data_IF_407306393068
#
_entry.id   IF_407306393068
#
_cell.length_a   1.000
_cell.length_b   1.000
_cell.length_c   1.000
_cell.angle_alpha   90.00
_cell.angle_beta   90.00
_cell.angle_gamma   90.00
#
_symmetry.space_group_name_H-M   'P 1'
#
loop_
_entity.id
_entity.type
_entity.pdbx_description
1 polymer ?
#
# COMPACT_ATOMS: atom_id res chain seq x y z
N UNK A 1 -16.58 16.30 11.90
CA UNK A 1 -17.34 14.94 11.50
C UNK A 1 -16.32 13.98 12.54
N UNK A 2 -16.68 12.91 11.91
CA UNK A 2 -16.28 11.34 12.73
C UNK A 2 -14.75 11.28 12.17
N UNK A 3 -13.87 10.13 12.79
CA UNK A 3 -12.73 10.22 12.44
C UNK A 3 -12.36 8.69 13.82
N UNK A 4 -11.76 7.68 13.35
CA UNK A 4 -10.72 6.84 13.76
C UNK A 4 -9.25 7.27 14.17
N UNK A 5 -8.97 6.71 15.65
CA UNK A 5 -7.73 7.50 15.91
C UNK A 5 -7.15 7.03 17.14
N UNK A 6 -5.70 7.43 16.78
CA UNK A 6 -4.92 6.30 18.20
C UNK A 6 -4.29 7.86 18.50
N UNK A 7 -3.51 7.34 20.05
CA UNK A 7 -2.88 8.16 20.58
C UNK A 7 -1.90 7.70 20.37
N UNK A 8 -0.35 8.31 19.36
CA UNK A 8 0.82 7.32 19.22
C UNK A 8 1.52 7.26 20.40
N UNK A 9 2.66 6.40 20.58
CA UNK A 9 3.56 5.89 21.62
C UNK A 9 2.11 5.40 22.71
N UNK A 10 1.24 5.08 22.64
CA UNK A 10 -0.25 4.67 23.77
C UNK A 10 -0.35 3.31 22.91
N UNK A 11 -0.48 2.33 23.51
CA UNK A 11 -0.74 0.91 23.11
C UNK A 11 -2.57 0.75 23.14
N UNK A 12 -2.87 -0.18 22.63
CA UNK A 12 -4.63 0.04 22.54
C UNK A 12 -5.30 1.72 22.66
N UNK A 13 -5.12 2.22 22.31
CA UNK A 13 -5.49 3.31 22.32
C UNK A 13 -6.65 4.10 21.61
N UNK A 14 -6.83 3.00 20.53
CA UNK A 14 -8.45 3.58 19.66
C UNK A 14 -9.74 4.19 19.93
N UNK A 15 -9.71 5.27 19.17
CA UNK A 15 -11.00 6.09 19.72
C UNK A 15 -11.45 6.72 18.70
N UNK A 16 -12.44 7.23 19.01
CA UNK A 16 -13.45 8.03 18.48
C UNK A 16 -13.29 9.49 18.33
N UNK A 17 -12.93 10.23 17.19
CA UNK A 17 -12.29 11.37 17.44
C UNK A 17 -12.91 12.36 16.28
N UNK A 18 -13.61 13.68 16.99
CA UNK A 18 -13.62 14.79 16.04
C UNK A 18 -12.60 15.17 15.61
N UNK A 19 -12.88 15.82 13.96
CA UNK A 19 -12.36 17.06 13.14
C UNK A 19 -13.50 17.78 12.74
N UNK A 20 -13.21 19.21 12.29
CA UNK A 20 -13.97 19.84 11.56
C UNK A 20 -13.67 19.49 10.19
N UNK A 21 -15.23 19.92 9.12
CA UNK A 21 -14.85 19.33 7.91
C UNK A 21 -14.25 19.74 7.34
N UNK A 22 -12.76 19.64 6.54
CA UNK A 22 -12.24 20.30 5.59
C UNK A 22 -13.01 20.81 4.50
N UNK A 23 -12.08 21.70 3.98
CA UNK A 23 -12.55 22.64 2.93
C UNK A 23 -11.49 22.93 1.92
N UNK A 24 -11.60 23.00 0.29
CA UNK A 24 -10.90 23.03 -0.69
C UNK A 24 -9.89 24.27 -0.83
N UNK A 25 -10.29 24.86 0.18
CA UNK A 25 -9.51 26.13 0.20
C UNK A 25 -8.40 25.95 1.23
N UNK A 26 -8.53 24.94 2.08
CA UNK A 26 -7.14 24.30 2.76
C UNK A 26 -5.82 24.06 2.04
N UNK A 27 -6.22 23.76 0.65
CA UNK A 27 -4.83 23.82 -0.63
C UNK A 27 -4.95 25.04 -1.18
N UNK A 28 -3.57 25.13 -1.08
CA UNK A 28 -3.29 26.55 -1.82
C UNK A 28 -3.35 26.81 -3.44
N UNK A 29 -3.19 27.60 -4.27
CA UNK A 29 -3.66 27.65 -5.20
C UNK A 29 -4.97 27.38 -5.38
N UNK A 30 -5.75 27.39 -5.03
CA UNK A 30 -7.21 27.10 -5.81
C UNK A 30 -7.24 25.39 -5.90
N UNK A 31 -6.29 24.56 -5.33
CA UNK A 31 -6.47 23.26 -5.97
C UNK A 31 -6.17 21.97 -5.01
N UNK A 32 -7.40 22.75 -3.90
CA UNK A 32 -8.22 21.79 -3.06
C UNK A 32 -9.07 20.76 -3.91
N UNK A 33 -9.43 19.07 -3.54
CA UNK A 33 -9.89 18.05 -4.18
C UNK A 33 -10.55 17.74 -2.86
N UNK A 34 -11.99 18.25 -2.52
CA UNK A 34 -13.01 17.14 -0.73
C UNK A 34 -13.33 16.23 -1.97
N UNK A 35 -12.52 15.06 -1.28
CA UNK A 35 -13.70 13.78 -1.00
C UNK A 35 -14.09 13.50 -0.40
N UNK A 36 -15.03 12.51 -0.29
CA UNK A 36 -15.89 11.77 0.66
C UNK A 36 -15.06 10.56 0.34
N UNK A 37 -15.11 9.62 1.85
CA UNK A 37 -14.35 8.28 1.78
C UNK A 37 -15.45 7.70 1.82
N UNK A 38 -15.21 6.10 0.70
CA UNK A 38 -16.07 5.48 0.78
C UNK A 38 -15.66 3.45 1.34
N UNK A 39 -14.20 3.77 1.38
CA UNK A 39 -13.67 2.50 2.07
C UNK A 39 -12.55 2.84 2.48
N UNK A 40 -11.89 2.02 3.40
CA UNK A 40 -10.44 2.12 3.83
C UNK A 40 -10.40 0.73 4.25
N UNK A 41 -8.88 0.45 3.46
CA UNK A 41 -8.54 -0.91 3.96
C UNK A 41 -7.86 -0.31 5.43
N UNK A 42 -7.71 -1.95 6.29
CA UNK A 42 -6.96 -1.80 7.76
C UNK A 42 -5.72 -2.75 8.13
N UNK A 43 -4.99 -2.87 7.70
CA UNK A 43 -3.85 -3.47 7.72
C UNK A 43 -2.77 -3.61 8.80
N UNK A 44 -1.77 -4.42 8.71
CA UNK A 44 -0.80 -4.47 9.94
C UNK A 44 0.10 -3.50 10.01
N UNK A 45 0.25 -2.25 9.38
CA UNK A 45 0.36 -1.02 9.76
C UNK A 45 -0.47 -0.48 10.92
N UNK A 46 -1.78 -0.59 10.75
CA UNK A 46 -2.82 0.19 11.60
C UNK A 46 -2.35 -0.02 12.80
N UNK A 47 -2.34 -1.73 13.01
CA UNK A 47 -2.44 -2.85 13.78
C UNK A 47 -0.91 -2.34 14.80
N UNK A 48 0.19 -1.91 14.28
CA UNK A 48 1.63 -1.78 14.51
C UNK A 48 1.46 -0.21 15.37
N UNK A 49 0.64 0.60 14.22
CA UNK A 49 -0.06 1.86 15.33
C UNK A 49 -0.52 1.66 16.52
N UNK A 50 -1.62 1.26 16.64
CA UNK A 50 -2.65 0.74 17.78
C UNK A 50 -1.30 0.12 19.03
N UNK A 51 -0.16 -0.45 18.47
CA UNK A 51 0.77 -1.27 19.11
C UNK A 51 1.68 -0.27 20.03
N UNK A 52 1.80 1.23 19.91
CA UNK A 52 2.50 2.37 19.78
C UNK A 52 4.23 1.53 19.61
N UNK A 53 4.35 0.86 18.40
CA UNK A 53 5.56 0.47 17.94
C UNK A 53 6.30 1.61 17.01
N UNK A 54 5.32 2.41 16.26
CA UNK A 54 5.90 3.60 15.70
C UNK A 54 4.38 4.51 15.17
N UNK A 55 4.44 5.71 14.78
CA UNK A 55 3.69 6.78 14.31
C UNK A 55 3.61 8.08 14.81
N UNK A 56 3.06 8.95 14.44
CA UNK A 56 3.56 10.72 14.71
C UNK A 56 2.11 11.33 14.68
N UNK A 57 1.72 11.90 14.98
CA UNK A 57 0.65 12.71 15.08
C UNK A 57 1.18 13.91 14.45
N UNK A 58 -0.31 14.77 13.80
CA UNK A 58 0.52 15.61 12.74
C UNK A 58 0.58 16.78 14.11
N UNK A 59 1.57 17.57 13.46
CA UNK A 59 1.55 19.33 14.20
C UNK A 59 0.16 19.53 15.16
N UNK A 60 0.10 20.21 16.03
CA UNK A 60 -1.18 21.09 16.65
C UNK A 60 -1.98 19.43 17.14
N UNK A 61 -1.77 18.47 17.21
CA UNK A 61 -2.58 17.37 17.64
C UNK A 61 -2.04 16.52 18.72
N UNK A 62 -2.45 16.06 19.49
CA UNK A 62 -1.93 15.11 20.12
C UNK A 62 -2.74 13.50 19.99
N UNK A 63 -3.41 13.32 18.43
CA UNK A 63 -3.89 12.07 18.13
C UNK A 63 -3.33 11.77 16.50
N UNK A 64 -3.31 10.79 16.38
CA UNK A 64 -3.48 10.24 14.93
C UNK A 64 -4.45 9.56 14.49
N UNK A 65 -5.39 10.32 13.03
CA UNK A 65 -5.89 9.42 12.40
C UNK A 65 -5.61 8.40 11.29
N UNK A 66 -5.62 7.09 11.74
CA UNK A 66 -4.57 5.91 11.18
C UNK A 66 -5.83 5.91 9.64
N UNK A 67 -5.29 4.63 8.94
CA UNK A 67 -5.92 4.14 7.47
C UNK A 67 -5.47 4.97 6.47
N UNK A 68 -4.48 4.31 6.17
CA UNK A 68 -3.68 4.69 4.30
C UNK A 68 -3.91 4.22 3.23
N UNK A 69 -5.09 2.62 2.88
CA UNK A 69 -5.48 2.12 1.73
C UNK A 69 -7.13 2.57 1.81
N UNK A 70 -7.01 3.75 0.90
CA UNK A 70 -8.21 4.35 0.70
C UNK A 70 -8.55 4.78 -0.63
N UNK A 71 -10.24 4.46 -0.82
CA UNK A 71 -11.08 5.07 -1.98
C UNK A 71 -11.77 5.68 -1.56
N UNK A 72 -12.42 6.91 -2.24
CA UNK A 72 -13.01 7.87 -2.12
C UNK A 72 -13.49 8.18 -3.42
N UNK A 73 -14.97 9.58 -3.03
CA UNK A 73 -15.67 9.89 -4.04
C UNK A 73 -14.98 11.56 -4.43
N UNK A 74 -14.81 12.38 -5.09
CA UNK A 74 -14.65 13.59 -5.39
C UNK A 74 -16.12 14.40 -5.05
N UNK A 75 -15.82 15.12 -4.49
CA UNK A 75 -17.73 16.13 -4.16
C UNK A 75 -17.63 17.29 -4.71
N UNK A 76 -16.41 17.99 -4.23
CA UNK A 76 -16.29 19.40 -4.64
C UNK A 76 -14.76 19.64 -5.31
N UNK A 77 -14.12 20.78 -6.14
CA UNK A 77 -13.00 20.88 -6.36
C UNK A 77 -12.84 22.33 -6.26
N UNK A 78 -11.55 23.23 -6.38
CA UNK A 78 -10.72 24.25 -6.03
C UNK A 78 -10.98 24.46 -7.65
N UNK A 79 -11.08 26.15 -7.90
CA UNK A 79 -10.99 26.69 -8.85
C UNK A 79 -10.02 26.77 -10.37
N UNK A 80 -9.29 26.23 -9.75
CA UNK A 80 -7.98 25.60 -10.81
C UNK A 80 -7.43 23.98 -10.81
N UNK A 81 -8.60 23.08 -10.73
CA UNK A 81 -8.46 22.09 -10.47
C UNK A 81 -8.81 21.73 -12.28
N UNK A 82 -8.50 20.81 -12.95
CA UNK A 82 -8.73 20.29 -13.78
C UNK A 82 -8.74 18.99 -14.22
N UNK A 83 -8.09 18.52 -13.24
CA UNK A 83 -7.78 16.76 -13.51
C UNK A 83 -8.67 15.86 -13.26
N UNK A 84 -9.94 16.32 -11.92
CA UNK A 84 -10.85 16.11 -11.41
C UNK A 84 -11.79 16.46 -11.28
N UNK A 85 -13.04 15.81 -11.50
CA UNK A 85 -14.44 16.66 -11.74
C UNK A 85 -15.34 15.55 -10.17
N UNK A 86 -16.08 16.83 -9.48
CA UNK A 86 -17.06 15.74 -8.97
C UNK A 86 -17.94 14.66 -9.39
N UNK A 87 -18.09 13.71 -8.82
CA UNK A 87 -18.03 12.66 -9.27
C UNK A 87 -17.29 11.48 -9.43
N UNK A 88 -16.21 11.65 -9.59
CA UNK A 88 -15.12 10.74 -10.01
C UNK A 88 -14.48 9.96 -9.08
N UNK A 89 -14.53 8.92 -8.57
CA UNK A 89 -13.45 7.96 -7.97
C UNK A 89 -12.21 8.09 -7.76
N UNK A 90 -11.40 8.06 -6.85
CA UNK A 90 -10.09 8.19 -6.76
C UNK A 90 -9.37 7.27 -5.43
N UNK A 91 -7.92 7.20 -5.71
CA UNK A 91 -7.54 6.62 -4.23
C UNK A 91 -6.20 7.74 -4.09
N UNK A 92 -5.88 8.18 -3.23
CA UNK A 92 -5.15 8.78 -2.80
C UNK A 92 -3.70 8.10 -2.48
N UNK A 93 -2.37 8.71 -2.82
CA UNK A 93 -1.00 8.39 -2.35
C UNK A 93 -0.91 8.65 -1.12
N UNK A 94 0.27 8.02 -0.31
CA UNK A 94 0.12 7.91 1.08
C UNK A 94 1.27 9.20 1.43
N UNK A 95 2.40 8.70 0.80
CA UNK A 95 3.65 9.74 1.14
C UNK A 95 3.34 11.04 0.52
N UNK A 96 4.04 11.93 1.23
CA UNK A 96 3.72 13.31 0.61
C UNK A 96 5.34 13.62 1.16
N UNK A 97 5.89 14.49 0.37
CA UNK A 97 7.51 15.40 0.34
C UNK A 97 7.70 16.45 1.55
N UNK A 98 8.36 15.94 1.81
CA UNK A 98 9.14 16.75 3.42
C UNK A 98 10.17 17.74 3.14
N UNK A 99 10.67 18.15 1.84
CA UNK A 99 11.64 18.96 1.42
C UNK A 99 12.88 18.37 1.37
N UNK A 100 13.49 16.92 1.38
CA UNK A 100 14.17 15.98 1.01
C UNK A 100 14.97 16.57 -0.50
N UNK A 101 15.96 15.82 -0.58
CA UNK A 101 16.54 16.15 -1.99
C UNK A 101 15.90 15.10 -3.09
N UNK A 102 15.36 14.03 -2.36
CA UNK A 102 14.55 12.97 -3.13
C UNK A 102 13.54 13.78 -3.61
N UNK A 103 12.95 14.55 -2.51
CA UNK A 103 11.55 15.29 -3.18
C UNK A 103 11.78 16.60 -4.35
N UNK A 104 12.95 17.36 -4.63
CA UNK A 104 13.08 18.02 -5.53
C UNK A 104 13.30 17.11 -6.95
N UNK A 105 13.49 15.94 -6.51
CA UNK A 105 13.72 14.60 -8.03
C UNK A 105 12.46 14.07 -8.14
N UNK A 106 11.54 13.86 -7.50
CA UNK A 106 10.34 13.56 -7.74
C UNK A 106 10.29 11.75 -7.36
N UNK A 107 11.67 11.98 -6.03
CA UNK A 107 11.52 10.24 -5.86
C UNK A 107 10.91 10.25 -4.18
N UNK A 108 10.03 11.06 -3.67
CA UNK A 108 9.95 11.40 -2.19
C UNK A 108 9.44 10.35 -1.79
N UNK A 109 9.16 8.99 -2.14
CA UNK A 109 8.86 7.61 -1.49
C UNK A 109 10.16 6.60 -1.34
N UNK A 110 12.02 7.52 -1.96
CA UNK A 110 12.90 6.87 -1.29
C UNK A 110 13.98 8.05 -0.56
N UNK A 111 12.86 8.65 0.20
CA UNK A 111 13.49 9.26 1.21
C UNK A 111 14.20 8.60 2.68
N UNK A 112 15.28 8.73 2.76
CA UNK A 112 16.00 7.79 3.90
C UNK A 112 15.97 9.11 5.50
N UNK A 113 15.89 10.28 4.86
CA UNK A 113 15.86 11.23 6.43
C UNK A 113 14.04 11.15 7.23
N UNK A 114 14.07 11.15 8.18
CA UNK A 114 13.34 11.81 8.92
C UNK A 114 12.49 13.08 8.69
N UNK A 115 12.53 13.18 7.58
CA UNK A 115 11.77 14.26 7.36
C UNK A 115 10.49 14.44 5.93
N UNK A 116 10.11 12.75 6.05
CA UNK A 116 8.92 12.39 5.15
C UNK A 116 7.47 12.60 5.75
N UNK A 117 6.59 12.78 5.05
CA UNK A 117 5.00 12.67 5.62
C UNK A 117 4.42 11.96 5.08
N UNK A 118 3.35 11.09 5.96
CA UNK A 118 2.94 9.41 5.25
C UNK A 118 1.47 9.97 5.88
N UNK A 119 0.22 9.48 5.46
CA UNK A 119 -1.29 9.85 5.54
C UNK A 119 -1.91 8.66 6.23
N UNK A 120 -2.03 8.64 7.60
CA UNK A 120 -2.30 7.64 8.54
C UNK A 120 -1.39 7.53 9.05
N UNK A 121 0.15 7.15 8.96
CA UNK A 121 1.31 6.70 9.52
C UNK A 121 2.11 7.60 10.31
N UNK A 122 2.31 8.44 9.31
CA UNK A 122 3.77 9.94 10.15
C UNK A 122 3.28 11.23 9.91
N UNK A 123 3.36 11.67 10.54
CA UNK A 123 2.82 13.30 10.56
C UNK A 123 1.74 14.03 10.05
N UNK A 124 0.52 13.33 9.36
CA UNK A 124 -0.42 13.40 8.62
C UNK A 124 -1.65 12.69 9.22
N UNK A 125 -2.54 13.14 9.15
CA UNK A 125 -3.98 12.55 9.40
C UNK A 125 -4.38 11.88 8.01
N UNK A 126 -4.60 10.22 8.16
CA UNK A 126 -5.31 9.22 7.10
C UNK A 126 -6.78 9.64 7.07
N UNK A 127 -6.91 7.96 6.07
CA UNK A 127 -8.46 8.25 5.42
C UNK A 127 -9.59 7.45 6.49
N UNK A 128 -9.00 6.68 7.78
CA UNK A 128 -10.24 6.51 8.56
C UNK A 128 -11.37 7.68 9.23
N UNK A 129 -11.80 8.36 8.22
CA UNK A 129 -12.28 9.57 8.72
C UNK A 129 -13.30 9.34 7.17
N UNK A 130 -14.73 10.25 7.68
CA UNK A 130 -16.02 10.80 6.82
C UNK A 130 -15.11 11.79 5.50
N UNK A 131 -14.44 12.48 5.02
CA UNK A 131 -14.12 13.04 4.05
C UNK A 131 -12.19 13.65 4.42
N UNK A 132 -11.50 13.98 3.18
CA UNK A 132 -10.23 14.90 3.25
C UNK A 132 -10.00 15.72 1.91
N UNK A 133 -9.13 16.21 2.39
CA UNK A 133 -9.12 17.31 1.27
C UNK A 133 -7.20 17.08 0.59
N UNK A 134 -6.86 16.99 -0.58
CA UNK A 134 -5.96 16.67 -0.97
C UNK A 134 -5.62 17.60 -2.32
N UNK A 135 -4.63 17.71 -2.83
CA UNK A 135 -3.96 17.81 -3.74
C UNK A 135 -4.14 17.08 -5.28
N UNK A 136 -4.92 17.48 -6.40
CA UNK A 136 -4.91 16.36 -7.29
C UNK A 136 -3.70 15.55 -7.58
N UNK A 137 -2.38 16.21 -7.30
CA UNK A 137 -1.28 15.45 -7.59
C UNK A 137 -1.23 14.24 -7.05
N UNK A 138 -2.01 14.21 -5.94
CA UNK A 138 -1.78 13.13 -4.79
C UNK A 138 -3.09 12.21 -4.56
N UNK A 139 -4.01 12.36 -6.19
CA UNK A 139 -5.43 11.79 -6.06
C UNK A 139 -4.85 10.74 -7.85
N UNK A 140 -4.86 9.62 -7.61
CA UNK A 140 -5.12 8.90 -8.95
C UNK A 140 -6.77 8.41 -9.06
N UNK A 141 -7.00 9.15 -10.48
CA UNK A 141 -8.22 8.74 -10.61
C UNK A 141 -8.77 7.10 -10.64
N UNK A 142 -10.03 6.88 -10.73
CA UNK A 142 -10.05 5.19 -11.07
C UNK A 142 -11.24 5.34 -12.06
N UNK A 143 -10.83 3.58 -13.11
CA UNK A 143 -12.64 3.73 -14.05
C UNK A 143 -13.11 3.24 -13.10
N UNK A 144 -14.07 3.48 -13.30
CA UNK A 144 -15.64 3.34 -12.55
C UNK A 144 -16.06 2.11 -12.48
N UNK A 145 -15.51 1.14 -13.76
CA UNK A 145 -15.41 -0.53 -13.25
C UNK A 145 -15.14 -1.11 -12.61
N UNK A 146 -13.51 0.15 -11.82
CA UNK A 146 -12.69 -0.73 -10.85
C UNK A 146 -12.62 -0.53 -8.85
N UNK A 147 -14.18 0.30 -9.01
CA UNK A 147 -14.82 1.10 -7.54
C UNK A 147 -15.06 0.10 -6.54
N UNK A 148 -15.05 -1.22 -6.57
CA UNK A 148 -15.17 -2.08 -5.74
C UNK A 148 -14.46 -2.70 -5.21
N UNK A 149 -12.86 -2.53 -6.39
CA UNK A 149 -11.53 -3.27 -5.82
C UNK A 149 -10.47 -2.37 -6.24
N UNK A 150 -10.98 -1.35 -6.05
CA UNK A 150 -9.80 0.23 -6.21
C UNK A 150 -9.25 0.33 -4.46
N UNK A 151 -9.42 0.16 -3.53
CA UNK A 151 -8.65 0.10 -2.36
C UNK A 151 -7.60 -0.87 -1.92
N UNK A 152 -7.47 -1.72 -2.73
CA UNK A 152 -6.62 -2.56 -2.99
C UNK A 152 -5.38 -2.10 -3.63
N UNK A 153 -5.55 -0.73 -4.67
CA UNK A 153 -4.86 -0.06 -5.52
C UNK A 153 -3.46 -0.03 -4.52
N UNK A 154 -3.52 0.69 -3.55
CA UNK A 154 -2.36 1.20 -2.41
C UNK A 154 -1.58 0.05 -2.03
N UNK A 155 -2.08 -0.97 -1.22
CA UNK A 155 -1.00 -2.49 -1.12
C UNK A 155 -0.83 -2.90 -2.29
N UNK A 156 -1.38 -2.80 -3.58
CA UNK A 156 -0.72 -3.02 -4.98
C UNK A 156 0.70 -2.27 -5.12
N UNK A 157 0.52 -1.03 -4.79
CA UNK A 157 1.66 -0.07 -5.59
C UNK A 157 3.05 -0.45 -4.84
N UNK A 158 3.12 -0.85 -3.66
CA UNK A 158 3.49 -1.44 -2.78
C UNK A 158 4.66 -3.12 -3.09
N UNK A 159 4.02 -3.83 -3.48
CA UNK A 159 4.24 -5.15 -4.67
C UNK A 159 4.74 -4.56 -5.89
N UNK A 160 4.41 -3.66 -7.19
CA UNK A 160 4.81 -3.01 -8.15
C UNK A 160 6.22 -2.47 -7.77
N UNK A 161 6.34 -1.24 -6.62
CA UNK A 161 7.60 -0.57 -6.44
C UNK A 161 8.43 -1.72 -6.07
N UNK A 162 8.50 -3.34 -5.33
CA UNK A 162 9.21 -3.97 -4.78
C UNK A 162 9.85 -4.67 -6.28
N UNK A 163 8.70 -5.25 -7.18
CA UNK A 163 8.92 -5.34 -8.26
C UNK A 163 9.71 -4.70 -9.62
N UNK A 164 9.34 -3.28 -9.56
CA UNK A 164 10.59 -2.36 -10.43
C UNK A 164 12.04 -2.54 -9.73
N UNK A 165 11.91 -3.21 -7.96
CA UNK A 165 13.24 -2.41 -7.26
C UNK A 165 13.95 -3.66 -8.16
N UNK A 166 13.26 -4.81 -8.17
CA UNK A 166 13.81 -5.64 -8.62
C UNK A 166 14.50 -5.75 -10.02
N UNK A 167 13.32 -5.28 -10.81
CA UNK A 167 14.07 -5.32 -12.09
C UNK A 167 15.22 -4.58 -12.33
N UNK A 168 15.41 -3.15 -11.78
CA UNK A 168 16.49 -2.20 -11.74
C UNK A 168 17.61 -2.84 -11.23
N UNK A 169 17.56 -3.43 -10.12
CA UNK A 169 18.78 -4.34 -9.39
C UNK A 169 19.67 -5.39 -10.64
N UNK A 170 18.41 -6.07 -11.25
CA UNK A 170 18.81 -6.99 -12.39
C UNK A 170 19.12 -6.51 -13.65
N UNK A 171 18.76 -5.33 -14.10
CA UNK A 171 18.84 -4.83 -14.90
C UNK A 171 20.54 -4.41 -15.85
N UNK A 172 21.56 -4.10 -14.58
CA UNK A 172 23.05 -5.05 -14.91
C UNK A 172 23.50 -6.07 -15.34
N UNK A 173 22.34 -7.12 -15.28
CA UNK A 173 22.52 -8.82 -16.16
C UNK A 173 21.69 -8.81 -17.66
N UNK A 174 22.59 -8.21 -18.54
CA UNK A 174 21.87 -7.70 -19.68
C UNK A 174 21.22 -8.81 -20.03
N UNK A 175 21.51 -10.47 -19.73
CA UNK A 175 20.78 -11.46 -20.71
C UNK A 175 19.97 -12.23 -19.11
N UNK A 176 19.32 -11.49 -18.51
CA UNK A 176 18.60 -12.00 -17.23
C UNK A 176 17.39 -11.74 -17.93
N UNK A 177 16.64 -12.99 -17.52
CA UNK A 177 15.05 -13.34 -18.49
C UNK A 177 14.67 -14.17 -17.10
N UNK A 178 14.23 -13.73 -16.03
CA UNK A 178 13.61 -14.31 -14.90
C UNK A 178 11.82 -15.03 -15.44
N UNK A 179 12.03 -16.44 -15.57
CA UNK A 179 10.30 -16.86 -15.54
C UNK A 179 9.76 -18.02 -14.36
N UNK A 180 10.63 -18.30 -12.98
CA UNK A 180 10.02 -18.03 -12.00
C UNK A 180 10.35 -17.28 -10.82
N UNK A 181 9.17 -17.17 -10.06
CA UNK A 181 9.45 -16.36 -8.99
C UNK A 181 8.87 -17.04 -7.30
N UNK A 182 9.39 -16.51 -6.30
CA UNK A 182 9.11 -16.71 -5.23
C UNK A 182 8.24 -15.67 -4.68
N UNK A 183 7.35 -16.14 -3.78
CA UNK A 183 6.96 -15.42 -2.98
C UNK A 183 6.48 -15.58 -1.52
N UNK A 184 7.10 -15.19 -0.63
CA UNK A 184 7.51 -15.23 0.63
C UNK A 184 6.30 -14.61 1.43
N UNK A 185 4.87 -15.36 2.09
CA UNK A 185 3.67 -14.75 2.91
C UNK A 185 2.66 -15.27 1.85
N UNK A 186 1.12 -15.70 2.08
CA UNK A 186 0.05 -16.21 1.84
C UNK A 186 -1.08 -14.56 2.15
N UNK A 187 -0.58 -13.57 2.95
CA UNK A 187 -1.36 -12.81 3.48
C UNK A 187 -2.04 -11.82 2.33
N UNK A 188 -2.63 -11.33 2.50
CA UNK A 188 -3.35 -9.86 1.87
C UNK A 188 -1.78 -9.37 0.25
N UNK A 189 -1.00 -9.51 0.94
CA UNK A 189 0.24 -8.77 -0.02
C UNK A 189 0.80 -9.69 -0.81
N UNK A 190 1.21 -10.68 -0.11
CA UNK A 190 1.55 -11.82 -0.90
C UNK A 190 0.73 -12.57 -1.69
N UNK A 191 -0.75 -12.40 -1.72
CA UNK A 191 -1.72 -12.70 -3.11
C UNK A 191 -1.51 -11.54 -3.73
N UNK A 192 -1.38 -10.62 -3.95
CA UNK A 192 -1.41 -9.18 -4.72
C UNK A 192 -0.12 -9.42 -5.38
N UNK A 193 0.87 -9.96 -4.82
CA UNK A 193 2.33 -10.29 -5.02
C UNK A 193 2.20 -11.11 -6.32
N UNK A 194 1.51 -12.38 -6.03
CA UNK A 194 1.40 -13.66 -6.31
C UNK A 194 1.00 -13.26 -7.88
N UNK A 195 -0.54 -12.63 -7.88
CA UNK A 195 -1.14 -12.04 -8.74
C UNK A 195 -0.54 -11.38 -9.91
N UNK A 196 0.29 -10.30 -9.62
CA UNK A 196 1.16 -9.17 -9.85
C UNK A 196 2.14 -10.31 -10.76
N UNK A 197 2.18 -10.59 -10.58
CA UNK A 197 3.35 -11.55 -10.51
C UNK A 197 3.12 -12.49 -11.91
N UNK A 198 2.19 -13.34 -11.89
CA UNK A 198 1.18 -14.08 -12.69
C UNK A 198 0.72 -13.27 -13.69
N UNK A 199 0.49 -12.29 -13.57
CA UNK A 199 -0.04 -11.07 -14.76
C UNK A 199 1.50 -10.76 -15.46
N UNK A 200 2.57 -10.88 -14.75
CA UNK A 200 3.39 -10.13 -15.60
C UNK A 200 4.05 -11.72 -16.16
N UNK A 201 3.88 -13.16 -16.40
CA UNK A 201 4.30 -14.32 -17.05
C UNK A 201 5.18 -15.09 -16.41
N UNK A 202 5.38 -15.21 -15.12
CA UNK A 202 6.08 -15.47 -14.28
C UNK A 202 5.31 -17.04 -13.87
N UNK A 203 5.89 -17.69 -13.65
CA UNK A 203 5.99 -19.49 -13.09
C UNK A 203 5.66 -18.82 -11.29
N UNK A 204 4.77 -18.54 -10.46
CA UNK A 204 4.85 -18.34 -9.19
C UNK A 204 4.59 -19.44 -8.21
N UNK A 205 5.43 -19.39 -7.17
CA UNK A 205 5.38 -20.18 -5.57
C UNK A 205 5.05 -19.76 -4.85
N UNK A 206 4.27 -19.68 -3.97
CA UNK A 206 4.39 -18.85 -2.63
C UNK A 206 4.40 -19.94 -1.61
N UNK A 207 4.95 -19.38 -0.55
CA UNK A 207 5.50 -19.77 0.71
C UNK A 207 4.92 -19.15 2.03
N UNK A 208 4.41 -20.44 3.03
CA UNK A 208 3.73 -19.71 4.07
C UNK A 208 3.93 -20.62 5.36
N UNK A 209 3.67 -20.38 5.98
CA UNK A 209 3.63 -21.26 7.50
C UNK A 209 2.01 -22.10 7.61
N UNK A 210 1.34 -21.69 6.82
CA UNK A 210 -0.17 -22.37 6.69
C UNK A 210 -0.14 -23.75 6.61
N UNK A 211 -0.70 -24.68 7.44
CA UNK A 211 -1.10 -25.86 7.14
C UNK A 211 -2.65 -26.15 7.11
N UNK A 212 -3.44 -26.80 5.86
CA UNK A 212 -4.72 -26.92 5.45
C UNK A 212 -5.64 -25.41 5.41
N UNK A 213 -6.46 -26.00 5.04
CA UNK A 213 -7.33 -25.31 3.83
C UNK A 213 -7.96 -23.65 4.45
N UNK A 214 -7.69 -22.90 3.60
CA UNK A 214 -8.25 -21.54 4.05
C UNK A 214 -8.20 -20.53 3.02
N UNK A 215 -9.11 -19.55 3.15
CA UNK A 215 -9.74 -18.90 1.48
C UNK A 215 -8.43 -18.59 1.01
N UNK A 216 -7.63 -17.69 1.41
CA UNK A 216 -6.08 -17.56 0.64
C UNK A 216 -5.43 -18.40 0.32
N UNK A 217 -5.50 -19.92 0.30
CA UNK A 217 -5.00 -21.01 -0.32
C UNK A 217 -5.92 -21.36 -1.83
N UNK A 218 -7.12 -21.11 -1.49
CA UNK A 218 -8.04 -20.87 -2.25
C UNK A 218 -7.93 -19.83 -3.65
N UNK A 219 -7.70 -18.88 -3.13
CA UNK A 219 -7.27 -17.88 -4.31
C UNK A 219 -6.29 -18.11 -4.88
N UNK A 220 -5.19 -18.46 -4.32
CA UNK A 220 -4.20 -18.73 -5.08
C UNK A 220 -4.12 -19.86 -5.55
N UNK A 221 -4.61 -21.15 -5.48
CA UNK A 221 -5.15 -22.46 -6.02
C UNK A 221 -5.85 -22.01 -7.65
N UNK A 222 -6.59 -20.98 -7.31
CA UNK A 222 -7.84 -20.17 -8.58
C UNK A 222 -6.69 -19.13 -9.46
N UNK A 223 -5.97 -18.79 -8.85
CA UNK A 223 -4.56 -18.05 -9.41
C UNK A 223 -3.69 -19.06 -10.31
N UNK A 224 -3.47 -20.41 -10.14
CA UNK A 224 -2.83 -20.98 -10.71
C UNK A 224 -1.36 -20.87 -9.84
N UNK A 225 -1.27 -20.61 -8.58
CA UNK A 225 -0.31 -20.35 -7.84
C UNK A 225 0.27 -21.68 -7.11
N UNK A 226 1.20 -22.57 -7.47
CA UNK A 226 1.63 -23.13 -6.55
C UNK A 226 2.20 -22.77 -4.67
N UNK A 227 1.29 -23.13 -3.79
CA UNK A 227 1.59 -23.05 -2.36
C UNK A 227 2.67 -24.02 -1.49
N UNK A 228 2.99 -24.04 -0.95
CA UNK A 228 3.91 -24.82 -0.45
C UNK A 228 4.14 -23.99 1.29
N UNK A 229 3.99 -25.05 2.06
CA UNK A 229 3.67 -24.85 3.52
C UNK A 229 5.65 -25.35 3.79
N UNK A 230 5.84 -24.09 4.63
CA UNK A 230 7.46 -24.14 5.34
C UNK A 230 7.90 -25.09 6.16
N UNK A 231 6.19 -25.90 6.84
CA UNK A 231 6.30 -26.22 7.92
C UNK A 231 6.80 -27.84 7.31
N UNK A 232 6.09 -27.82 6.10
CA UNK A 232 6.41 -29.61 5.52
C UNK A 232 7.84 -29.44 4.30
N UNK A 233 7.81 -28.21 3.85
CA UNK A 233 9.15 -27.69 3.06
C UNK A 233 9.63 -26.89 3.09
N UNK A 234 11.39 -26.81 3.30
CA UNK A 234 11.75 -25.62 3.28
C UNK A 234 12.06 -24.81 1.88
N UNK A 235 12.51 -23.57 2.24
CA UNK A 235 12.49 -22.40 1.30
C UNK A 235 13.71 -23.44 0.26
N UNK A 236 14.54 -23.89 1.23
CA UNK A 236 15.68 -24.23 0.47
C UNK A 236 15.81 -25.66 -0.32
N UNK A 237 14.93 -26.36 0.01
CA UNK A 237 14.58 -27.82 -0.77
C UNK A 237 13.84 -27.82 -1.25
N UNK A 238 12.49 -26.57 -1.43
CA UNK A 238 11.94 -26.23 -2.60
C UNK A 238 12.81 -25.25 -3.63
N UNK A 239 13.53 -24.59 -3.63
CA UNK A 239 14.32 -24.51 -4.29
C UNK A 239 15.34 -25.49 -5.09
N UNK A 240 16.00 -26.20 -4.32
CA UNK A 240 16.22 -27.54 -5.28
C UNK A 240 15.62 -28.25 -6.07
N UNK A 241 14.18 -28.61 -5.52
CA UNK A 241 13.20 -29.40 -6.07
C UNK A 241 12.54 -29.08 -7.30
N UNK A 242 12.21 -27.20 -7.24
CA UNK A 242 11.66 -26.57 -7.99
C UNK A 242 12.48 -25.81 -9.06
N UNK A 243 13.71 -26.00 -8.51
CA UNK A 243 14.92 -24.39 -9.56
C UNK A 243 15.25 -25.13 -10.45
N UNK A 244 15.31 -26.42 -10.43
CA UNK A 244 16.13 -27.48 -11.73
C UNK A 244 15.05 -27.41 -12.94
N UNK A 245 15.92 -26.33 -13.91
CA UNK A 245 14.96 -25.96 -14.93
C UNK A 245 15.51 -25.38 -15.65
N UNK A 246 15.99 -24.01 -15.31
CA UNK A 246 16.63 -22.86 -16.01
C UNK A 246 18.16 -22.00 -15.24
N UNK A 247 18.72 -21.65 -15.07
CA UNK A 247 19.34 -20.61 -14.78
C UNK A 247 19.28 -19.61 -14.23
N UNK A 248 17.64 -19.59 -13.40
CA UNK A 248 17.30 -18.46 -12.85
C UNK A 248 17.25 -18.41 -11.63
N UNK A 249 18.12 -17.38 -11.09
CA UNK A 249 17.76 -16.87 -9.65
C UNK A 249 16.57 -16.77 -8.77
N UNK A 250 16.37 -17.19 -7.64
CA UNK A 250 14.92 -16.74 -6.95
C UNK A 250 15.79 -15.49 -6.85
N UNK A 251 14.65 -14.39 -7.08
CA UNK A 251 14.57 -13.02 -6.10
C UNK A 251 13.77 -13.09 -5.16
N UNK A 252 13.86 -13.33 -4.07
CA UNK A 252 13.24 -12.77 -2.73
C UNK A 252 12.35 -11.69 -2.73
N UNK A 253 11.35 -11.23 -2.65
CA UNK A 253 10.59 -10.54 -2.39
C UNK A 253 9.62 -10.49 -1.51
N UNK A 254 10.02 -9.55 -0.29
CA UNK A 254 8.97 -9.57 0.84
C UNK A 254 8.65 -10.46 1.60
N UNK A 255 9.14 -10.78 3.16
CA UNK A 255 8.30 -11.11 4.25
C UNK A 255 7.48 -10.31 4.81
N UNK A 256 6.06 -10.37 4.85
CA UNK A 256 5.42 -10.00 6.00
C UNK A 256 5.88 -10.72 7.43
N UNK A 257 5.96 -10.53 8.67
CA UNK A 257 6.34 -10.83 9.68
C UNK A 257 4.47 -10.28 10.35
N UNK A 258 4.21 -11.97 10.28
CA UNK A 258 2.95 -12.00 10.79
C UNK A 258 3.05 -11.98 12.32
#
# INVERSE_FOLDING_TARGET
MKAIAVFPGKSNSVHLADLPKPSVDEVAGGRGVLVKVLRVGVDGTDKEINAAEYGQAPPGYDFLVIGHECIGRVIEVGANVTELTPGDYVVPTVRRPGGSFYDQVGQYDMTLEDTYFERGINLRHGYLTEMFVDDPEYLVKIPRGLKDVAVLLEPTSIIEKGIIQAYEAQRRFKIWRPKKAAVLGAGTVGLLAALSLKMKGFDVTSFGKQTGPSRNLDLLAQLGVRYISTNDLSIREAAKRFGQGGTGRVSTMMSERG
#
